data_IF_698327952012
#
_entry.id   IF_698327952012
#
_cell.length_a   1.000
_cell.length_b   1.000
_cell.length_c   1.000
_cell.angle_alpha   90.00
_cell.angle_beta   90.00
_cell.angle_gamma   90.00
#
_symmetry.space_group_name_H-M   'P 1'
#
loop_
_entity.id
_entity.type
_entity.pdbx_description
1 polymer ?
#
# COMPACT_ATOMS: atom_id res chain seq x y z
N UNK A 1 0.71 4.11 -19.00
CA UNK A 1 -1.03 4.07 -18.81
C UNK A 1 -1.43 5.04 -18.07
N UNK A 2 -2.56 5.61 -18.78
CA UNK A 2 -3.05 6.76 -17.59
C UNK A 2 -4.39 6.38 -17.16
N UNK A 3 -5.45 6.31 -16.28
CA UNK A 3 -6.32 5.48 -15.46
C UNK A 3 -6.67 6.61 -14.85
N UNK A 4 -8.41 7.05 -14.98
CA UNK A 4 -9.04 8.51 -15.03
C UNK A 4 -10.23 7.20 -13.95
N UNK A 5 -10.56 8.31 -12.47
CA UNK A 5 -11.50 7.94 -11.65
C UNK A 5 -12.42 8.69 -11.29
N UNK A 6 -13.47 8.89 -11.82
CA UNK A 6 -14.72 9.72 -10.87
C UNK A 6 -14.84 9.48 -10.02
N UNK A 7 -14.76 10.91 -9.20
CA UNK A 7 -14.55 11.55 -7.66
C UNK A 7 -16.39 11.11 -7.11
N UNK A 8 -16.65 10.19 -6.92
CA UNK A 8 -17.88 10.34 -5.91
C UNK A 8 -18.07 10.83 -4.29
N UNK A 9 -18.60 12.45 -4.21
CA UNK A 9 -18.78 12.54 -3.11
C UNK A 9 -19.30 12.03 -2.21
N UNK A 10 -18.77 11.47 -0.76
CA UNK A 10 -18.87 11.29 0.33
C UNK A 10 -20.02 11.65 1.20
N UNK A 11 -20.73 12.61 0.46
CA UNK A 11 -21.71 13.13 1.13
C UNK A 11 -22.90 13.54 0.52
N UNK A 12 -24.20 13.35 0.43
CA UNK A 12 -24.55 13.52 -0.96
C UNK A 12 -25.46 15.10 -0.90
N UNK A 13 -25.29 15.47 0.34
CA UNK A 13 -25.23 17.57 0.98
C UNK A 13 -24.48 18.28 0.49
N UNK A 14 -23.25 17.35 -0.10
CA UNK A 14 -22.27 18.76 -0.56
C UNK A 14 -22.26 18.95 -2.08
N UNK A 15 -22.73 20.21 -2.09
CA UNK A 15 -22.51 21.43 -3.42
C UNK A 15 -21.36 21.07 -4.66
N UNK A 16 -21.50 20.09 -5.25
CA UNK A 16 -20.83 19.63 -6.26
C UNK A 16 -20.76 20.98 -7.61
N UNK A 17 -20.58 21.91 -7.90
CA UNK A 17 -20.51 22.28 -9.49
C UNK A 17 -19.94 21.51 -10.49
N UNK A 18 -21.34 21.56 -11.38
CA UNK A 18 -21.48 20.34 -12.55
C UNK A 18 -20.08 20.15 -12.81
N UNK A 19 -18.96 20.25 -12.71
CA UNK A 19 -17.74 20.11 -13.12
C UNK A 19 -17.56 18.38 -12.01
N UNK A 20 -17.58 17.32 -12.75
CA UNK A 20 -17.15 15.75 -12.62
C UNK A 20 -16.09 15.79 -12.49
N UNK A 21 -14.85 15.95 -10.79
CA UNK A 21 -13.87 15.80 -10.46
C UNK A 21 -13.41 14.57 -10.87
N UNK A 22 -12.15 14.67 -11.66
CA UNK A 22 -11.91 13.29 -11.72
C UNK A 22 -10.15 12.67 -10.71
N UNK A 23 -10.15 11.81 -10.74
CA UNK A 23 -8.54 11.38 -9.81
C UNK A 23 -8.08 11.46 -11.07
N UNK A 24 -6.88 11.18 -11.46
CA UNK A 24 -6.01 10.86 -12.72
C UNK A 24 -4.54 9.88 -11.88
N UNK A 25 -4.44 9.15 -12.37
CA UNK A 25 -2.94 8.18 -11.89
C UNK A 25 -2.23 7.62 -12.75
N UNK A 26 -1.09 8.16 -13.11
CA UNK A 26 0.09 7.27 -14.31
C UNK A 26 0.45 6.24 -13.44
N UNK A 27 0.41 4.98 -14.61
CA UNK A 27 0.97 3.95 -14.02
C UNK A 27 1.97 3.87 -15.32
N UNK A 28 3.71 4.15 -15.09
CA UNK A 28 4.65 3.42 -15.48
C UNK A 28 5.05 2.10 -16.13
N UNK A 29 5.02 1.30 -16.68
CA UNK A 29 5.03 -0.21 -16.71
C UNK A 29 5.62 -1.07 -18.20
N UNK A 30 6.58 -1.64 -17.42
CA UNK A 30 7.33 -2.40 -19.22
C UNK A 30 6.40 -3.92 -19.48
N UNK A 31 5.21 -3.90 -18.12
CA UNK A 31 4.32 -4.99 -18.68
C UNK A 31 3.56 -5.10 -20.01
N UNK A 32 3.90 -5.68 -21.21
CA UNK A 32 3.00 -6.01 -22.37
C UNK A 32 1.94 -6.53 -22.64
N UNK A 33 1.86 -7.75 -21.45
CA UNK A 33 1.19 -9.02 -22.04
C UNK A 33 -0.19 -8.91 -20.89
N UNK A 34 0.17 -7.81 -20.16
CA UNK A 34 -1.57 -7.83 -18.95
C UNK A 34 -2.47 -6.45 -19.53
N UNK A 35 -3.45 -6.68 -19.79
CA UNK A 35 -4.46 -5.49 -20.02
C UNK A 35 -4.72 -4.41 -18.97
N UNK A 36 -4.85 -3.12 -19.31
CA UNK A 36 -4.70 -2.13 -18.77
C UNK A 36 -5.18 -1.99 -17.18
N UNK A 37 -6.56 -3.16 -16.90
CA UNK A 37 -7.66 -3.18 -16.00
C UNK A 37 -6.60 -4.37 -14.72
N UNK A 38 -5.68 -5.45 -15.51
CA UNK A 38 -4.98 -6.21 -14.51
C UNK A 38 -3.74 -5.32 -13.98
N UNK A 39 -3.03 -4.64 -14.97
CA UNK A 39 -2.03 -3.71 -14.56
C UNK A 39 -2.37 -2.53 -13.47
N UNK A 40 -4.06 -2.23 -13.66
CA UNK A 40 -4.46 -1.23 -12.40
C UNK A 40 -4.88 -2.38 -11.28
N UNK A 41 -5.21 -3.18 -11.51
CA UNK A 41 -5.58 -4.22 -10.44
C UNK A 41 -4.04 -4.24 -9.23
N UNK A 42 -2.77 -5.03 -10.16
CA UNK A 42 -2.00 -5.57 -10.10
C UNK A 42 -1.23 -3.98 -9.09
N UNK A 43 -1.19 -3.34 -9.58
CA UNK A 43 -0.66 -2.00 -9.11
C UNK A 43 -0.98 -1.46 -7.81
N UNK A 44 -2.34 -1.68 -7.51
CA UNK A 44 -3.48 -1.60 -6.11
C UNK A 44 -3.01 -2.54 -5.15
N UNK A 45 -2.56 -3.65 -5.27
CA UNK A 45 -2.22 -4.50 -4.57
C UNK A 45 -0.52 -4.08 -3.23
N UNK A 46 0.13 -2.60 -3.33
CA UNK A 46 1.00 -2.03 -3.08
C UNK A 46 -0.08 -1.82 -1.44
N UNK A 47 -1.42 -1.78 -1.15
CA UNK A 47 -2.23 -1.77 0.24
C UNK A 47 -1.86 -2.78 1.48
N UNK A 48 -1.35 -4.03 0.50
CA UNK A 48 -0.72 -4.99 1.16
C UNK A 48 0.31 -4.91 2.03
N UNK A 49 1.37 -4.13 1.32
CA UNK A 49 2.90 -4.06 2.25
C UNK A 49 2.49 -3.49 2.86
N UNK A 50 1.54 -1.80 3.32
CA UNK A 50 1.59 -1.18 3.96
C UNK A 50 1.42 -1.84 5.01
N UNK A 51 -0.36 -3.11 5.16
CA UNK A 51 -0.66 -4.09 5.91
C UNK A 51 0.49 -4.72 6.67
N UNK A 52 1.66 -5.20 5.71
CA UNK A 52 2.41 -6.21 6.33
C UNK A 52 2.96 -5.42 7.23
N UNK A 53 3.37 -4.11 7.00
CA UNK A 53 4.36 -3.57 7.52
C UNK A 53 4.03 -3.17 8.96
N UNK A 54 2.24 -2.58 8.65
CA UNK A 54 1.92 -2.23 10.30
C UNK A 54 1.46 -3.60 11.17
N UNK A 55 1.37 -4.70 10.41
CA UNK A 55 1.53 -5.86 10.96
C UNK A 55 2.84 -6.28 12.03
N UNK A 56 3.93 -5.78 11.03
CA UNK A 56 5.27 -6.39 11.62
C UNK A 56 5.71 -5.31 12.89
N UNK A 57 5.37 -3.92 12.71
CA UNK A 57 5.38 -2.91 13.80
C UNK A 57 4.37 -3.22 14.99
N UNK A 58 3.44 -3.63 15.09
CA UNK A 58 2.13 -4.03 16.11
C UNK A 58 1.93 -5.17 16.36
N UNK A 59 2.12 -6.17 15.74
CA UNK A 59 2.20 -7.89 16.30
C UNK A 59 3.33 -8.52 16.88
N UNK A 60 5.03 -7.96 16.62
CA UNK A 60 5.68 -8.18 16.80
C UNK A 60 6.78 -7.42 18.42
N UNK A 61 5.91 -6.69 18.79
CA UNK A 61 5.95 -5.89 20.11
C UNK A 61 7.42 -5.13 19.79
N UNK A 62 7.47 -4.50 19.10
CA UNK A 62 8.68 -3.51 18.03
C UNK A 62 9.62 -2.67 19.47
N UNK A 63 8.30 -1.93 20.18
CA UNK A 63 8.37 -1.35 21.12
C UNK A 63 9.05 -1.87 22.43
N UNK A 64 9.14 -3.22 22.46
CA UNK A 64 10.30 -4.25 23.91
C UNK A 64 11.24 -4.70 23.09
N UNK A 65 12.05 -4.17 21.91
CA UNK A 65 13.23 -4.16 21.59
C UNK A 65 14.45 -3.66 22.47
N UNK A 66 15.43 -4.12 23.10
CA UNK A 66 16.49 -4.14 23.33
C UNK A 66 17.24 -3.08 22.77
N UNK A 67 17.36 -1.68 23.76
CA UNK A 67 18.00 -0.47 23.26
C UNK A 67 19.39 -0.46 22.81
N UNK A 68 19.88 -1.55 24.46
CA UNK A 68 21.62 -2.02 23.96
C UNK A 68 22.28 -2.47 22.95
N UNK A 69 21.36 -3.67 22.39
CA UNK A 69 21.54 -4.85 21.20
C UNK A 69 21.41 -4.39 19.75
N UNK A 70 21.37 -3.32 19.34
CA UNK A 70 21.24 -2.94 17.64
C UNK A 70 21.21 -4.43 17.08
N UNK A 71 22.30 -5.14 16.98
CA UNK A 71 22.88 -5.98 15.83
C UNK A 71 21.68 -7.06 16.13
N UNK A 72 21.26 -7.48 17.15
CA UNK A 72 20.61 -8.72 17.93
C UNK A 72 19.16 -8.47 17.02
N UNK A 73 19.00 -7.35 17.73
CA UNK A 73 17.21 -6.79 17.44
C UNK A 73 17.50 -6.90 15.98
N UNK A 74 18.15 -6.19 14.93
CA UNK A 74 18.10 -6.05 13.15
C UNK A 74 18.06 -7.75 13.09
N UNK A 75 18.86 -8.53 13.59
CA UNK A 75 19.01 -10.18 12.90
C UNK A 75 17.50 -10.87 13.24
N UNK A 76 16.64 -10.17 14.60
CA UNK A 76 15.40 -10.22 15.31
C UNK A 76 14.30 -10.11 14.16
N UNK A 77 14.32 -8.82 13.77
CA UNK A 77 13.45 -8.16 12.84
C UNK A 77 13.29 -9.37 11.67
N UNK A 78 14.53 -9.41 11.02
CA UNK A 78 14.59 -9.79 9.92
C UNK A 78 14.19 -11.35 10.07
N UNK A 79 14.41 -12.31 10.92
CA UNK A 79 14.13 -13.50 10.88
C UNK A 79 12.11 -13.28 10.82
N UNK A 80 11.82 -12.08 11.55
CA UNK A 80 10.57 -11.95 11.69
C UNK A 80 9.83 -11.94 10.81
N UNK A 81 10.35 -11.17 9.73
CA UNK A 81 9.55 -10.45 8.69
C UNK A 81 9.73 -11.57 7.43
N UNK A 82 10.66 -12.35 7.54
CA UNK A 82 10.83 -13.79 6.78
C UNK A 82 9.71 -14.76 7.04
N UNK A 83 9.35 -14.44 8.40
CA UNK A 83 8.12 -15.66 9.22
C UNK A 83 6.75 -15.19 8.82
N UNK A 84 6.41 -13.75 8.32
CA UNK A 84 5.28 -13.28 8.13
C UNK A 84 5.04 -13.42 6.65
N UNK A 85 5.96 -13.75 5.49
CA UNK A 85 6.20 -13.98 4.00
C UNK A 85 6.19 -15.38 3.99
N UNK A 86 6.24 -16.50 4.66
CA UNK A 86 6.25 -17.87 4.78
C UNK A 86 4.54 -18.22 5.22
#
# INVERSE_FOLDING_TARGET
>A
MIIREKIIPKNMNQLMFEECKYKYQAIVTNIDYLTPEEIFQDYNQRCDVENNIDEIKQGYAFSENSLVNHKCNELYLLIKMIAVYT
#
